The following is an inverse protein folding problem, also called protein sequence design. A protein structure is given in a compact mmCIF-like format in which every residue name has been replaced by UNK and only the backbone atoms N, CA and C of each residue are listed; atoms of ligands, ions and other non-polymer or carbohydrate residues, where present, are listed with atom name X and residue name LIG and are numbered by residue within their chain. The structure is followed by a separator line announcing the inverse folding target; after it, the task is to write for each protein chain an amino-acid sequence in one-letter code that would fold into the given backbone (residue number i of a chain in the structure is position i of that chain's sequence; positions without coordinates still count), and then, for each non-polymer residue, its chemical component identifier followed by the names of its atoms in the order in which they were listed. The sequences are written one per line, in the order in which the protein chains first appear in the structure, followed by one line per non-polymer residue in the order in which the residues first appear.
data_IF_270351276780
#
_entry.id   IF_270351276780
#
_cell.length_a   1.000
_cell.length_b   1.000
_cell.length_c   1.000
_cell.angle_alpha   90.00
_cell.angle_beta   90.00
_cell.angle_gamma   90.00
#
_symmetry.space_group_name_H-M   'P 1'
#
loop_
_entity.id
_entity.type
_entity.pdbx_description
1 polymer ?
#
# COMPACT_ATOMS: atom_id res chain seq x y z
N UNK A 1 23.99 27.93 -57.02
CA UNK A 1 23.87 26.35 -56.92
C UNK A 1 23.72 25.35 -56.25
N UNK A 2 22.31 25.23 -56.07
CA UNK A 2 21.50 24.06 -55.85
C UNK A 2 21.89 23.93 -54.15
N UNK A 3 20.49 24.10 -53.33
CA UNK A 3 20.13 24.01 -52.29
C UNK A 3 19.65 22.80 -52.12
N UNK A 4 19.89 21.82 -50.80
CA UNK A 4 19.73 20.25 -50.34
C UNK A 4 18.58 20.79 -49.35
N UNK A 5 17.75 20.78 -49.32
CA UNK A 5 16.36 20.52 -47.70
C UNK A 5 16.42 19.23 -47.64
N UNK A 6 16.72 19.02 -46.02
CA UNK A 6 16.71 17.84 -46.11
C UNK A 6 15.46 17.73 -44.64
N UNK A 7 14.04 17.29 -45.27
CA UNK A 7 13.22 17.57 -44.07
C UNK A 7 13.59 16.03 -43.24
N UNK A 8 13.50 16.42 -42.00
CA UNK A 8 13.17 15.84 -41.06
C UNK A 8 12.16 15.54 -40.71
N UNK A 9 11.53 13.96 -41.49
CA UNK A 9 10.22 13.76 -41.09
C UNK A 9 10.48 13.24 -39.74
N UNK A 10 9.99 13.88 -38.31
CA UNK A 10 10.35 13.56 -36.87
C UNK A 10 8.71 12.45 -36.48
N UNK A 11 9.10 11.22 -36.25
CA UNK A 11 8.10 10.04 -36.36
C UNK A 11 7.82 10.84 -34.90
N UNK A 12 6.53 11.09 -35.04
CA UNK A 12 5.87 10.60 -33.22
C UNK A 12 5.57 9.57 -32.99
N UNK A 13 6.55 8.88 -32.19
CA UNK A 13 6.00 7.54 -31.33
C UNK A 13 4.94 8.26 -31.04
N UNK A 14 3.77 7.41 -31.12
CA UNK A 14 2.31 7.68 -30.53
C UNK A 14 2.74 5.89 -29.64
N UNK A 15 2.74 6.32 -28.73
CA UNK A 15 2.80 5.01 -27.63
C UNK A 15 0.97 4.82 -27.30
N UNK A 16 0.97 3.36 -28.17
CA UNK A 16 -0.10 2.62 -28.04
C UNK A 16 -0.03 2.48 -26.13
N UNK A 17 -0.78 3.13 -25.61
CA UNK A 17 -1.34 2.84 -24.22
C UNK A 17 -2.53 2.04 -24.54
N UNK A 18 -2.24 0.84 -24.63
CA UNK A 18 -3.37 -0.37 -24.57
C UNK A 18 -3.54 -0.44 -23.34
N UNK A 19 -4.78 0.01 -23.08
CA UNK A 19 -5.28 -0.32 -21.76
C UNK A 19 -5.46 -2.07 -21.67
N UNK A 20 -5.09 -2.31 -21.39
CA UNK A 20 -4.86 -4.11 -20.83
C UNK A 20 -6.07 -3.71 -20.15
N UNK A 21 -7.28 -3.88 -20.56
CA UNK A 21 -7.95 -3.91 -19.29
C UNK A 21 -7.86 -5.59 -19.31
N UNK A 22 -7.24 -5.92 -17.82
CA UNK A 22 -7.17 -7.27 -17.30
C UNK A 22 -8.35 -7.62 -17.23
N UNK A 23 -8.54 -8.73 -17.90
CA UNK A 23 -10.45 -9.76 -17.59
C UNK A 23 -10.14 -9.89 -16.20
N UNK A 24 -10.40 -9.55 -15.16
CA UNK A 24 -11.30 -10.02 -13.62
C UNK A 24 -11.89 -11.06 -14.06
N UNK A 25 -11.53 -12.42 -13.42
CA UNK A 25 -12.40 -13.66 -13.33
C UNK A 25 -13.39 -13.51 -12.63
N UNK A 26 -14.84 -13.98 -13.51
CA UNK A 26 -15.91 -14.36 -13.18
C UNK A 26 -16.09 -15.42 -12.32
N UNK A 27 -16.97 -15.64 -11.01
CA UNK A 27 -17.01 -16.66 -10.42
C UNK A 27 -18.45 -16.46 -9.74
N UNK A 28 -19.42 -17.99 -10.23
CA UNK A 28 -20.60 -18.08 -9.77
C UNK A 28 -20.79 -18.79 -9.19
N UNK A 29 -21.45 -18.34 -7.98
CA UNK A 29 -21.97 -18.61 -6.78
C UNK A 29 -23.58 -19.45 -6.41
N UNK A 30 -24.01 -20.68 -6.49
CA UNK A 30 -25.20 -21.35 -6.52
C UNK A 30 -25.75 -20.81 -4.87
N UNK A 31 -26.99 -20.30 -4.89
CA UNK A 31 -27.83 -19.99 -3.68
C UNK A 31 -29.16 -20.49 -3.61
N UNK A 32 -29.79 -20.87 -2.79
CA UNK A 32 -31.04 -21.45 -2.85
C UNK A 32 -32.33 -20.23 -3.30
N UNK A 33 -31.70 -18.79 -3.32
CA UNK A 33 -32.91 -18.01 -4.51
C UNK A 33 -32.29 -17.79 -5.63
N UNK A 34 -30.98 -19.00 -6.70
CA UNK A 34 -30.40 -18.66 -7.61
C UNK A 34 -29.06 -18.58 -7.92
N UNK A 35 -28.53 -18.84 -9.25
CA UNK A 35 -26.82 -17.92 -9.51
C UNK A 35 -26.97 -16.74 -9.60
N UNK A 36 -25.71 -16.65 -8.88
CA UNK A 36 -24.90 -14.78 -8.80
C UNK A 36 -23.52 -15.15 -9.41
N UNK A 37 -23.34 -14.51 -10.35
CA UNK A 37 -22.25 -14.00 -10.81
C UNK A 37 -21.50 -12.80 -9.84
N UNK A 38 -20.14 -13.08 -9.77
CA UNK A 38 -19.66 -12.07 -9.33
C UNK A 38 -17.75 -12.27 -9.87
N UNK A 39 -17.37 -10.81 -9.74
CA UNK A 39 -15.92 -11.05 -10.14
C UNK A 39 -15.12 -11.54 -8.60
N UNK A 40 -13.80 -11.86 -8.93
CA UNK A 40 -13.00 -12.16 -8.15
C UNK A 40 -13.08 -11.52 -6.66
N UNK A 41 -12.71 -10.71 -6.84
CA UNK A 41 -12.34 -9.44 -5.87
C UNK A 41 -13.56 -9.19 -4.86
N UNK A 42 -14.93 -9.10 -5.52
CA UNK A 42 -15.85 -8.92 -4.87
C UNK A 42 -16.30 -10.18 -3.90
N UNK A 43 -16.30 -11.14 -4.47
CA UNK A 43 -16.30 -12.78 -4.30
C UNK A 43 -15.50 -12.66 -2.78
N UNK A 44 -14.16 -12.22 -2.91
CA UNK A 44 -13.55 -12.36 -1.86
C UNK A 44 -13.48 -11.16 -0.84
N UNK A 45 -14.19 -9.96 -1.27
CA UNK A 45 -14.47 -8.97 -0.22
C UNK A 45 -15.81 -9.57 0.58
N UNK A 46 -16.85 -10.52 -0.21
CA UNK A 46 -17.75 -11.18 1.10
C UNK A 46 -16.88 -11.61 2.26
N UNK A 47 -15.50 -12.64 1.93
CA UNK A 47 -14.80 -12.72 2.79
C UNK A 47 -14.02 -12.44 3.74
N UNK A 48 -14.69 -11.06 3.66
CA UNK A 48 -13.55 -9.22 4.57
C UNK A 48 -12.25 -9.43 3.74
N UNK A 49 -12.09 -9.96 2.85
CA UNK A 49 -10.97 -9.61 2.09
C UNK A 49 -10.67 -8.41 0.89
N UNK A 50 -9.62 -7.66 1.54
CA UNK A 50 -9.33 -6.62 0.69
C UNK A 50 -8.03 -6.56 -0.34
N UNK A 51 -7.34 -6.11 -1.36
CA UNK A 51 -6.47 -6.66 -1.59
C UNK A 51 -5.97 -4.62 -1.98
N UNK A 52 -4.49 -4.46 -1.28
CA UNK A 52 -3.63 -3.45 -2.05
C UNK A 52 -2.52 -3.98 -2.57
N UNK A 53 -2.97 -3.95 -4.28
CA UNK A 53 -1.75 -4.47 -4.96
C UNK A 53 -1.58 -3.25 -6.15
N UNK A 54 -0.61 -3.16 -6.04
CA UNK A 54 0.34 -2.07 -7.10
C UNK A 54 0.53 -0.83 -6.61
N UNK A 55 0.78 0.39 -7.18
CA UNK A 55 1.27 1.84 -6.32
C UNK A 55 0.13 2.41 -5.83
N UNK A 56 0.24 2.62 -4.15
CA UNK A 56 -0.35 3.53 -3.57
C UNK A 56 -0.94 4.97 -4.40
N UNK A 57 -1.91 4.98 -4.33
CA UNK A 57 -2.74 6.58 -5.01
C UNK A 57 -4.04 6.98 -4.54
N UNK A 58 -4.48 8.01 -5.04
CA UNK A 58 -6.00 8.37 -4.50
C UNK A 58 -7.10 7.58 -5.30
N UNK A 59 -6.93 6.39 -6.07
CA UNK A 59 -7.76 5.77 -6.76
C UNK A 59 -7.84 4.44 -5.85
N UNK A 60 -6.51 4.01 -6.12
CA UNK A 60 -6.67 2.54 -4.94
C UNK A 60 -7.15 3.21 -3.32
N UNK A 61 -6.53 4.57 -2.44
CA UNK A 61 -6.42 4.51 -1.59
C UNK A 61 -8.24 4.97 -1.22
N UNK A 62 -8.73 4.72 -1.98
CA UNK A 62 -10.03 5.65 -1.61
C UNK A 62 -11.23 4.23 -1.78
N UNK A 63 -10.59 3.26 -2.74
CA UNK A 63 -11.24 2.28 -3.22
C UNK A 63 -10.96 1.28 -1.23
N UNK A 64 -9.64 1.21 -1.29
CA UNK A 64 -9.48 0.30 0.28
C UNK A 64 -10.42 1.49 1.17
N UNK A 65 -10.51 2.28 1.22
CA UNK A 65 -11.01 2.87 2.21
C UNK A 65 -12.60 2.61 2.40
N UNK A 66 -13.23 2.68 1.03
CA UNK A 66 -14.54 2.94 0.96
C UNK A 66 -14.94 1.27 1.36
N UNK A 67 -13.72 0.36 0.92
CA UNK A 67 -14.01 -1.20 1.42
C UNK A 67 -14.28 -1.56 3.10
N UNK A 68 -13.00 -0.83 3.15
CA UNK A 68 -12.70 -0.62 5.24
C UNK A 68 -13.96 -0.44 6.25
N UNK A 69 -14.79 0.67 5.08
CA UNK A 69 -16.21 1.17 6.18
C UNK A 69 -17.47 0.35 5.80
N UNK A 70 -17.50 -0.03 4.07
CA UNK A 70 -18.33 -0.85 4.06
C UNK A 70 -18.61 -2.23 4.77
N UNK A 71 -17.54 -3.20 5.02
CA UNK A 71 -17.19 -4.21 6.07
C UNK A 71 -17.79 -3.99 7.35
N UNK A 72 -17.04 -2.47 7.88
CA UNK A 72 -16.96 -2.26 9.19
C UNK A 72 -18.47 -1.72 9.39
N UNK A 73 -19.54 -1.95 8.84
CA UNK A 73 -21.15 -1.26 8.39
C UNK A 73 -21.78 -2.65 8.75
N UNK A 74 -21.09 -4.25 7.69
CA UNK A 74 -21.87 -4.81 8.17
C UNK A 74 -21.51 -5.99 9.31
N UNK A 75 -20.36 -5.93 9.41
CA UNK A 75 -19.92 -6.28 11.09
C UNK A 75 -18.95 -5.66 11.68
N UNK A 76 -19.18 -4.93 12.92
CA UNK A 76 -17.08 -4.42 13.30
C UNK A 76 -16.97 -5.23 14.18
N UNK A 77 -17.19 -6.59 14.69
CA UNK A 77 -16.30 -7.43 15.75
C UNK A 77 -15.47 -7.86 14.56
N UNK A 78 -16.16 -7.99 13.29
CA UNK A 78 -15.06 -9.29 12.86
C UNK A 78 -14.15 -8.87 12.03
N UNK A 79 -13.12 -9.13 12.27
CA UNK A 79 -11.70 -9.10 11.43
C UNK A 79 -12.15 -8.81 9.56
N UNK A 80 -11.11 -7.67 9.75
CA UNK A 80 -10.70 -7.35 8.00
C UNK A 80 -9.64 -7.92 7.54
N UNK A 81 -9.31 -8.12 6.40
CA UNK A 81 -8.50 -8.88 5.93
C UNK A 81 -7.55 -8.09 4.72
N UNK A 82 -6.23 -7.23 5.42
CA UNK A 82 -5.83 -6.40 4.16
C UNK A 82 -4.23 -7.09 4.07
N UNK A 83 -4.57 -7.97 2.21
CA UNK A 83 -3.77 -8.63 1.44
C UNK A 83 -2.98 -7.45 0.69
N UNK A 84 -1.51 -7.03 0.95
CA UNK A 84 -0.69 -6.34 0.48
C UNK A 84 0.22 -6.62 -0.21
N UNK A 85 0.58 -6.25 -1.93
CA UNK A 85 1.45 -6.46 -2.72
C UNK A 85 1.65 -5.48 -3.40
N UNK A 86 2.71 -4.27 -2.62
CA UNK A 86 2.78 -2.74 -2.95
C UNK A 86 4.40 -2.52 -2.98
N UNK A 87 4.65 -1.37 -4.03
CA UNK A 87 5.86 -0.67 -3.67
C UNK A 87 5.60 0.35 -3.13
N UNK A 88 4.83 0.51 -2.73
CA UNK A 88 4.55 2.27 -1.77
C UNK A 88 3.62 3.06 -3.03
N UNK A 89 4.09 4.42 -2.19
CA UNK A 89 3.07 5.36 -3.25
C UNK A 89 3.23 6.96 -2.59
N UNK A 90 1.87 7.51 -2.76
CA UNK A 90 1.76 9.02 -2.31
C UNK A 90 1.33 9.08 -0.94
N UNK A 91 2.20 9.28 0.15
CA UNK A 91 2.01 9.49 1.23
C UNK A 91 0.87 10.19 1.95
N UNK A 92 0.18 10.57 1.71
CA UNK A 92 -1.15 11.41 1.99
C UNK A 92 -1.97 10.75 1.47
N UNK A 93 -2.39 9.61 0.17
CA UNK A 93 -2.87 8.60 0.08
C UNK A 93 -2.87 7.44 0.99
N UNK A 94 -1.38 7.04 2.00
CA UNK A 94 -1.19 5.79 2.43
C UNK A 94 -1.73 6.34 3.92
N UNK A 95 -1.42 7.90 4.40
CA UNK A 95 -1.91 8.39 5.22
C UNK A 95 -3.87 8.31 5.55
N UNK A 96 -4.27 8.29 4.29
CA UNK A 96 -6.01 8.37 4.01
C UNK A 96 -6.19 6.78 4.66
N UNK A 97 -5.31 5.32 4.01
CA UNK A 97 -5.58 4.38 4.46
C UNK A 97 -5.23 3.95 5.59
N UNK A 98 -3.97 4.55 6.24
CA UNK A 98 -3.68 4.47 7.97
C UNK A 98 -4.96 4.82 9.00
N UNK A 99 -5.36 6.20 8.69
CA UNK A 99 -6.74 6.64 9.32
C UNK A 99 -7.60 6.18 9.62
N UNK A 100 -7.92 5.51 8.02
CA UNK A 100 -9.27 4.91 8.27
C UNK A 100 -9.04 3.33 8.89
N UNK A 101 -8.03 2.71 8.52
CA UNK A 101 -7.67 1.37 9.39
C UNK A 101 -7.69 1.62 10.76
N UNK A 102 -7.21 2.46 11.46
CA UNK A 102 -7.26 3.10 12.59
C UNK A 102 -8.62 3.16 13.35
N UNK A 103 -9.48 4.06 12.05
CA UNK A 103 -10.70 4.88 12.46
C UNK A 103 -12.23 3.62 12.37
N UNK A 104 -11.74 2.79 11.67
CA UNK A 104 -12.80 1.49 12.00
C UNK A 104 -12.70 0.55 12.86
N UNK A 105 -14.24 -0.15 14.05
CA UNK A 105 -13.99 -0.77 15.01
C UNK A 105 -13.50 -2.45 14.70
N UNK A 106 -13.77 -3.10 13.48
CA UNK A 106 -13.15 -4.27 12.92
C UNK A 106 -11.81 -4.31 13.04
N UNK A 107 -10.68 -5.29 13.74
CA UNK A 107 -9.64 -5.73 13.21
C UNK A 107 -8.89 -5.55 12.55
N UNK A 108 -8.65 -4.78 11.79
CA UNK A 108 -8.12 -4.52 10.52
C UNK A 108 -5.88 -5.77 10.59
N UNK A 109 -6.43 -7.25 10.22
CA UNK A 109 -5.08 -8.01 9.53
C UNK A 109 -4.05 -7.34 8.83
N UNK A 110 -3.24 -7.52 8.71
CA UNK A 110 -2.29 -7.11 7.70
C UNK A 110 -1.30 -8.39 7.21
N UNK A 111 -1.69 -8.73 5.71
CA UNK A 111 -0.80 -9.60 4.98
C UNK A 111 -0.02 -9.36 3.76
N UNK A 112 1.47 -9.49 4.08
CA UNK A 112 2.31 -9.37 2.97
C UNK A 112 2.52 -10.39 2.04
N UNK A 113 2.30 -9.97 0.81
CA UNK A 113 2.23 -10.86 -0.36
C UNK A 113 3.27 -10.70 -1.75
N UNK A 114 4.25 -11.24 -1.74
CA UNK A 114 5.01 -10.62 -2.72
C UNK A 114 6.04 -9.47 -2.13
N UNK A 115 5.68 -8.11 -2.10
CA UNK A 115 6.46 -7.22 -1.33
C UNK A 115 5.48 -6.28 -0.71
N UNK A 116 6.01 -5.40 0.04
CA UNK A 116 5.51 -4.28 0.85
C UNK A 116 6.49 -2.91 1.11
N UNK A 117 6.44 -2.12 0.31
CA UNK A 117 7.48 -1.42 0.13
C UNK A 117 6.97 0.16 0.44
N UNK A 118 8.41 0.75 1.37
CA UNK A 118 7.59 2.27 1.55
C UNK A 118 6.29 2.27 2.07
N UNK A 119 5.14 2.99 1.39
CA UNK A 119 4.10 3.32 2.15
C UNK A 119 2.90 1.56 2.37
N UNK A 120 3.45 0.56 1.10
CA UNK A 120 3.35 -0.30 1.79
C UNK A 120 3.95 -1.06 2.86
N UNK A 121 4.97 -0.78 3.37
CA UNK A 121 5.23 -1.86 4.59
C UNK A 121 4.65 -0.80 5.83
N UNK A 122 4.71 0.33 5.79
CA UNK A 122 4.13 1.28 6.75
C UNK A 122 2.41 0.95 7.01
N UNK A 123 1.62 0.76 5.67
CA UNK A 123 0.58 -0.26 6.05
C UNK A 123 0.25 -1.65 6.62
N UNK A 124 1.95 -1.98 6.48
CA UNK A 124 1.53 -3.76 6.90
C UNK A 124 2.11 -3.20 8.04
N UNK A 125 2.74 -2.33 8.97
CA UNK A 125 3.22 -1.95 10.27
C UNK A 125 1.70 -1.88 10.75
N UNK A 126 0.89 -1.67 10.09
CA UNK A 126 -0.26 -0.62 10.88
C UNK A 126 -1.58 -1.57 11.17
N UNK A 127 -1.13 -2.79 10.69
CA UNK A 127 -2.38 -3.60 11.31
C UNK A 127 -2.54 -3.80 12.79
N UNK A 128 -3.82 -4.44 13.17
CA UNK A 128 -3.95 -4.80 14.55
C UNK A 128 -2.87 -5.30 15.23
N UNK A 129 -2.17 -5.57 16.53
CA UNK A 129 -1.22 -6.09 17.28
C UNK A 129 -1.30 -7.95 17.56
N UNK A 130 -0.76 -8.46 16.70
CA UNK A 130 -0.44 -9.92 16.57
C UNK A 130 -1.19 -10.34 15.53
N UNK A 131 -1.71 -9.53 14.47
CA UNK A 131 -2.31 -9.93 13.50
C UNK A 131 -1.95 -9.05 12.11
N UNK A 132 -0.22 -9.04 12.50
CA UNK A 132 0.06 -8.59 11.05
C UNK A 132 1.31 -10.12 10.42
N UNK A 133 1.19 -9.94 9.02
CA UNK A 133 1.47 -11.66 8.97
C UNK A 133 2.83 -11.10 7.38
N UNK A 134 3.45 -11.94 7.14
CA UNK A 134 3.77 -12.15 5.75
C UNK A 134 4.13 -13.84 5.57
N UNK A 135 4.04 -13.49 3.94
CA UNK A 135 4.60 -15.18 3.28
C UNK A 135 6.24 -14.99 2.97
N UNK A 136 6.65 -16.52 3.25
CA UNK A 136 8.22 -16.54 3.77
C UNK A 136 9.13 -16.11 2.65
N UNK A 137 8.56 -15.79 1.40
CA UNK A 137 9.02 -15.33 0.25
C UNK A 137 8.84 -13.75 -0.41
N UNK A 138 8.39 -13.15 0.95
CA UNK A 138 7.71 -11.60 0.62
C UNK A 138 8.87 -10.72 1.05
N UNK A 139 9.19 -9.39 0.13
CA UNK A 139 10.10 -8.07 0.43
C UNK A 139 9.48 -7.48 1.11
N UNK A 140 9.74 -6.71 2.15
CA UNK A 140 9.44 -5.92 2.53
C UNK A 140 10.91 -4.64 2.85
N UNK A 141 10.24 -3.05 2.85
CA UNK A 141 11.47 -2.18 2.27
C UNK A 141 10.98 -0.90 3.22
N UNK A 142 11.81 -0.56 4.44
CA UNK A 142 11.32 0.95 4.72
C UNK A 142 12.57 1.77 4.59
N UNK A 143 12.15 3.02 3.74
CA UNK A 143 12.75 4.37 3.87
C UNK A 143 11.94 5.57 4.04
N UNK A 144 12.46 7.07 4.16
CA UNK A 144 11.90 8.42 4.51
C UNK A 144 11.15 8.31 3.35
N UNK A 145 10.59 9.31 3.56
CA UNK A 145 9.67 9.71 2.30
C UNK A 145 10.99 10.78 1.07
N UNK A 146 10.37 10.85 0.32
CA UNK A 146 11.15 11.35 -0.95
C UNK A 146 10.51 12.23 -1.29
N UNK A 147 10.55 13.82 -1.85
CA UNK A 147 10.37 14.62 -2.79
C UNK A 147 10.92 15.29 -3.60
N UNK A 148 10.68 16.00 -4.78
CA UNK A 148 11.46 16.91 -5.50
C UNK A 148 10.60 17.86 -5.72
N UNK A 149 11.13 19.28 -5.40
CA UNK A 149 10.35 20.75 -5.79
C UNK A 149 11.32 21.65 -6.56
N UNK A 150 10.62 22.15 -7.25
CA UNK A 150 10.94 23.66 -7.70
C UNK A 150 10.26 24.81 -8.15
N UNK A 151 10.50 25.72 -7.73
CA UNK A 151 9.74 26.94 -7.39
C UNK A 151 10.96 28.26 -6.91
N UNK A 152 9.86 29.38 -5.94
CA UNK A 152 11.22 30.66 -5.84
C UNK A 152 11.50 30.02 -4.41
N UNK A 153 12.87 30.51 -3.80
CA UNK A 153 13.23 29.98 -2.46
C UNK A 153 12.45 29.50 -1.24
N UNK A 154 11.73 30.85 -0.92
CA UNK A 154 10.46 30.66 -0.01
C UNK A 154 9.90 29.79 -0.30
N UNK A 155 8.99 29.15 -1.65
CA UNK A 155 8.12 27.95 -2.24
C UNK A 155 9.04 26.54 -1.52
N UNK A 156 10.72 26.29 -2.22
CA UNK A 156 11.12 25.20 -1.72
C UNK A 156 11.16 25.38 0.00
N UNK A 157 11.08 26.64 0.89
CA UNK A 157 11.49 26.09 2.07
C UNK A 157 10.07 25.66 2.56
N UNK A 158 9.24 26.40 2.68
CA UNK A 158 7.54 26.14 2.68
C UNK A 158 7.71 24.42 2.89
N UNK A 159 7.62 24.01 1.15
CA UNK A 159 7.88 22.18 0.98
C UNK A 159 9.21 21.21 1.49
N UNK A 160 10.22 22.16 1.97
CA UNK A 160 10.90 21.63 2.59
C UNK A 160 10.24 21.07 3.97
N UNK A 161 9.93 22.16 4.54
CA UNK A 161 9.56 21.94 6.39
C UNK A 161 8.17 20.83 5.88
N UNK A 162 7.17 20.82 5.56
CA UNK A 162 6.07 19.95 4.95
C UNK A 162 7.22 18.55 4.82
N UNK A 163 8.07 18.27 4.07
CA UNK A 163 8.82 16.81 3.67
C UNK A 163 8.86 16.44 5.02
N UNK A 164 9.74 17.41 5.94
CA UNK A 164 10.23 17.08 7.20
C UNK A 164 9.52 16.82 8.25
N UNK A 165 7.87 17.48 8.25
CA UNK A 165 6.75 17.68 9.34
C UNK A 165 5.67 15.73 8.95
N UNK A 166 6.45 15.73 7.63
CA UNK A 166 5.78 14.39 7.47
C UNK A 166 6.71 13.26 7.69
N UNK A 167 7.69 13.41 7.33
CA UNK A 167 8.78 12.50 7.66
C UNK A 167 8.90 12.01 9.42
N UNK A 168 8.91 12.82 10.52
CA UNK A 168 8.88 12.91 12.03
C UNK A 168 7.28 12.43 12.10
N UNK A 169 5.88 12.37 11.58
CA UNK A 169 4.97 12.01 11.83
C UNK A 169 4.82 10.45 11.45
N UNK A 170 5.59 10.25 10.19
CA UNK A 170 5.79 8.54 9.84
C UNK A 170 6.96 7.66 10.88
N UNK A 171 7.75 8.49 11.06
CA UNK A 171 8.60 7.45 12.20
C UNK A 171 7.92 7.27 13.67
N UNK A 172 7.09 8.38 14.02
CA UNK A 172 6.31 8.25 15.13
C UNK A 172 5.51 7.39 15.31
N UNK A 173 4.58 7.01 13.82
CA UNK A 173 4.00 5.98 13.71
C UNK A 173 4.60 4.63 13.49
N UNK A 174 5.67 4.77 12.95
CA UNK A 174 6.27 3.19 12.99
C UNK A 174 7.07 3.26 14.17
N UNK A 175 7.42 3.78 14.90
CA UNK A 175 7.59 3.38 16.48
C UNK A 175 6.33 3.28 16.95
N UNK A 176 5.29 4.04 17.39
CA UNK A 176 4.11 3.10 17.83
C UNK A 176 3.78 1.77 17.33
N UNK A 177 4.31 1.44 16.32
CA UNK A 177 3.78 0.05 15.59
C UNK A 177 4.72 -1.32 15.88
N UNK A 178 5.83 -0.52 15.57
CA UNK A 178 7.09 -1.37 16.10
C UNK A 178 7.57 -1.81 17.30
N UNK A 179 7.17 -0.89 18.44
CA UNK A 179 7.84 -0.72 19.44
C UNK A 179 9.24 -0.30 19.68
N UNK A 180 10.05 0.32 18.75
CA UNK A 180 11.10 0.58 18.65
C UNK A 180 11.17 2.34 19.24
N UNK A 181 12.15 2.76 19.68
CA UNK A 181 12.37 4.16 19.80
C UNK A 181 12.26 5.34 18.49
N UNK A 182 11.69 6.17 18.58
CA UNK A 182 11.64 6.76 17.29
C UNK A 182 13.19 7.01 16.84
N UNK A 183 14.33 7.25 17.32
CA UNK A 183 15.79 7.21 16.98
C UNK A 183 16.12 6.30 15.94
N UNK A 184 15.65 5.14 16.39
CA UNK A 184 16.29 3.62 15.98
C UNK A 184 14.98 3.37 15.10
N UNK A 185 14.29 4.28 14.94
CA UNK A 185 13.15 4.19 13.43
C UNK A 185 14.04 5.31 12.59
N UNK A 186 14.46 6.17 12.54
CA UNK A 186 14.82 7.30 11.64
C UNK A 186 16.38 7.03 11.25
N UNK A 187 17.23 6.03 12.29
CA UNK A 187 18.51 5.79 11.74
C UNK A 187 17.78 4.66 10.59
N UNK A 188 17.03 3.75 10.98
CA UNK A 188 16.88 2.69 10.02
C UNK A 188 15.89 2.84 8.73
N UNK A 189 15.09 3.85 8.72
CA UNK A 189 14.70 4.57 7.43
C UNK A 189 15.34 5.37 6.99
N UNK A 190 16.67 6.09 7.30
CA UNK A 190 17.47 7.68 6.24
C UNK A 190 17.93 6.84 5.10
N UNK A 191 17.62 5.76 4.46
CA UNK A 191 18.06 5.01 3.33
C UNK A 191 17.18 3.44 3.28
N UNK A 192 16.92 3.38 1.59
CA UNK A 192 16.56 2.06 1.70
C UNK A 192 16.91 0.79 2.53
N UNK A 193 16.02 0.31 3.35
CA UNK A 193 16.46 -1.07 3.95
C UNK A 193 15.53 -2.17 3.45
N UNK A 194 15.69 -2.84 2.88
CA UNK A 194 15.47 -4.21 2.70
C UNK A 194 15.46 -5.60 3.44
N UNK A 195 14.44 -5.84 4.01
CA UNK A 195 14.18 -6.87 5.28
C UNK A 195 13.86 -8.16 4.45
N UNK A 196 13.93 -9.47 4.56
CA UNK A 196 13.31 -10.71 4.71
C UNK A 196 12.39 -10.73 5.40
N UNK A 197 11.01 -11.47 5.46
CA UNK A 197 9.94 -11.53 6.44
C UNK A 197 10.51 -12.09 7.85
N UNK A 198 11.73 -12.62 8.33
CA UNK A 198 12.27 -13.14 10.01
C UNK A 198 12.84 -11.72 9.75
N UNK A 199 13.31 -11.00 9.42
CA UNK A 199 14.17 -9.72 9.71
C UNK A 199 12.80 -8.78 10.15
N UNK A 200 11.64 -8.83 9.33
CA UNK A 200 10.91 -7.74 9.43
C UNK A 200 10.06 -7.94 10.71
N UNK A 201 9.70 -9.17 10.97
CA UNK A 201 9.48 -9.77 12.26
C UNK A 201 10.46 -9.22 13.38
N UNK A 202 11.34 -9.66 13.59
CA UNK A 202 12.60 -8.90 14.28
C UNK A 202 12.93 -7.40 14.78
N UNK A 203 12.06 -7.05 13.26
CA UNK A 203 12.15 -5.31 13.27
C UNK A 203 10.60 -4.66 13.73
N UNK A 204 9.70 -5.77 13.62
CA UNK A 204 8.43 -5.42 14.62
C UNK A 204 7.53 -4.92 13.72
N UNK A 205 7.74 -5.12 12.20
CA UNK A 205 6.97 -4.27 11.46
C UNK A 205 5.33 -5.95 11.35
N UNK A 206 6.04 -7.36 11.34
CA UNK A 206 5.22 -8.35 10.87
C UNK A 206 5.20 -8.84 12.58
N UNK A 207 4.34 -9.81 12.92
CA UNK A 207 4.20 -10.39 14.03
C UNK A 207 4.65 -12.05 13.78
N UNK A 208 4.34 -12.12 12.81
CA UNK A 208 4.60 -14.08 12.44
C UNK A 208 4.76 -13.80 10.89
N UNK A 209 5.80 -14.94 10.50
CA UNK A 209 5.70 -15.62 8.60
C UNK A 209 4.94 -16.63 8.75
N UNK A 210 4.19 -17.00 8.03
CA UNK A 210 2.98 -17.92 7.72
C UNK A 210 3.31 -18.43 6.19
N UNK A 211 3.53 -20.18 6.54
CA UNK A 211 3.76 -20.74 5.11
C UNK A 211 2.09 -21.47 4.84
N UNK A 212 1.37 -21.07 5.67
CA UNK A 212 -0.05 -21.85 5.55
C UNK A 212 -0.58 -20.60 6.24
N UNK A 213 -2.31 -20.79 5.94
CA UNK A 213 -3.53 -19.87 6.24
C UNK A 213 -3.36 -20.44 7.52
N UNK A 214 -3.64 -19.69 8.46
CA UNK A 214 -3.73 -20.20 9.81
C UNK A 214 -5.72 -19.80 10.68
N UNK A 215 -6.14 -20.95 10.66
CA UNK A 215 -7.68 -20.88 10.72
C UNK A 215 -7.86 -19.71 12.12
#
# INVERSE_FOLDING_TARGET
MTSMNSFLAGTMNQSNNSIQSNLVPMVVEQTSRGERAYDIYSRLLKERIIFLVGPVNSHIASLVCAQLLFLESENPKKEIFLYINSPGGIVTDGLGIYDTMQYVKSPVSTICIGQAASMGSFLLAAGEKGHRFSLPNSRIMVHQPSAGFQGQATDIQIHANEISYVKKRLNEIYSKHTGKDVKSIQEALERDKFMSPEEAKDFGIIDKVVEKKVD
#
